data_IF_732052617128
#
_entry.id   IF_732052617128
#
_cell.length_a   1.000
_cell.length_b   1.000
_cell.length_c   1.000
_cell.angle_alpha   90.00
_cell.angle_beta   90.00
_cell.angle_gamma   90.00
#
_symmetry.space_group_name_H-M   'P 1'
#
loop_
_entity.id
_entity.type
_entity.pdbx_description
1 polymer ?
#
# COMPACT_ATOMS: atom_id res chain seq x y z
N UNK A 1 -46.42 -53.43 -14.68
CA UNK A 1 -46.42 -53.59 -16.47
C UNK A 1 -46.08 -52.27 -16.68
N UNK A 2 -44.64 -51.67 -16.80
CA UNK A 2 -43.55 -52.63 -17.59
C UNK A 2 -42.08 -51.63 -17.17
N UNK A 3 -41.08 -52.57 -16.45
CA UNK A 3 -40.78 -53.34 -17.13
C UNK A 3 -39.54 -53.24 -18.28
N UNK A 4 -37.97 -52.55 -18.00
CA UNK A 4 -36.57 -53.12 -18.46
C UNK A 4 -36.12 -51.78 -19.35
N UNK A 5 -35.14 -51.77 -19.60
CA UNK A 5 -33.59 -52.04 -19.25
C UNK A 5 -32.17 -51.56 -19.42
N UNK A 6 -30.98 -51.16 -18.70
CA UNK A 6 -29.86 -51.06 -19.45
C UNK A 6 -29.32 -49.72 -20.55
N UNK A 7 -28.09 -48.98 -19.72
CA UNK A 7 -26.99 -49.52 -19.47
C UNK A 7 -25.81 -48.45 -19.76
N UNK A 8 -24.97 -48.75 -18.97
CA UNK A 8 -24.04 -47.55 -18.60
C UNK A 8 -22.97 -46.92 -20.48
N UNK A 9 -22.48 -45.67 -19.65
CA UNK A 9 -21.05 -44.93 -19.92
C UNK A 9 -20.71 -43.87 -19.31
N UNK A 10 -19.51 -43.53 -18.39
CA UNK A 10 -17.93 -43.87 -18.49
C UNK A 10 -17.82 -42.50 -19.15
N UNK A 11 -17.02 -41.77 -18.18
CA UNK A 11 -16.37 -40.21 -18.76
C UNK A 11 -16.78 -39.01 -18.48
N UNK A 12 -16.41 -38.70 -16.64
CA UNK A 12 -15.21 -38.43 -16.43
C UNK A 12 -13.89 -38.12 -16.84
N UNK A 13 -13.69 -36.78 -16.47
CA UNK A 13 -12.97 -35.60 -16.19
C UNK A 13 -13.44 -34.67 -17.85
N UNK A 14 -13.79 -33.85 -17.82
CA UNK A 14 -13.17 -32.56 -18.79
C UNK A 14 -11.58 -32.14 -17.98
N UNK A 15 -10.90 -32.24 -18.82
CA UNK A 15 -9.82 -31.57 -18.19
C UNK A 15 -9.71 -29.86 -18.17
N UNK A 16 -9.69 -29.67 -17.57
CA UNK A 16 -9.12 -27.70 -17.22
C UNK A 16 -8.28 -27.67 -18.56
N UNK A 17 -9.20 -26.99 -19.60
CA UNK A 17 -8.38 -26.52 -20.72
C UNK A 17 -6.86 -25.55 -20.33
N UNK A 18 -5.54 -25.67 -20.33
CA UNK A 18 -4.79 -25.33 -20.41
C UNK A 18 -4.75 -23.35 -20.80
N UNK A 19 -4.91 -22.53 -20.66
CA UNK A 19 -5.33 -21.19 -21.07
C UNK A 19 -3.60 -20.96 -22.04
N UNK A 20 -3.52 -20.69 -23.39
CA UNK A 20 -2.55 -20.22 -23.92
C UNK A 20 -2.37 -18.87 -22.74
N UNK A 21 -0.33 -19.49 -22.91
CA UNK A 21 0.52 -18.30 -22.40
C UNK A 21 -0.05 -16.82 -22.61
N UNK A 22 -0.31 -16.63 -23.51
CA UNK A 22 -0.51 -15.46 -24.31
C UNK A 22 -1.90 -15.18 -24.14
N UNK A 23 -2.73 -15.27 -23.66
CA UNK A 23 -4.11 -15.18 -22.96
C UNK A 23 -3.87 -15.06 -21.56
N UNK A 24 -3.15 -15.87 -20.77
CA UNK A 24 -2.57 -15.38 -19.48
C UNK A 24 -1.60 -13.97 -19.06
N UNK A 25 -1.07 -13.58 -20.02
CA UNK A 25 -0.31 -12.11 -20.41
C UNK A 25 -1.29 -11.11 -20.78
N UNK A 26 -1.98 -11.53 -21.14
CA UNK A 26 -3.57 -10.46 -21.47
C UNK A 26 -4.09 -10.26 -20.57
N UNK A 27 -5.06 -11.41 -19.45
CA UNK A 27 -5.50 -11.72 -18.47
C UNK A 27 -4.56 -10.51 -17.65
N UNK A 28 -3.04 -10.38 -17.19
CA UNK A 28 -2.24 -9.88 -16.79
C UNK A 28 -2.18 -7.61 -17.23
N UNK A 29 -2.55 -7.91 -18.34
CA UNK A 29 -2.68 -6.35 -18.63
C UNK A 29 -4.55 -5.86 -18.61
N UNK A 30 -5.24 -7.12 -18.13
CA UNK A 30 -6.79 -6.30 -17.92
C UNK A 30 -6.73 -6.41 -16.37
N UNK A 31 -5.87 -6.98 -15.35
CA UNK A 31 -5.37 -6.47 -14.26
C UNK A 31 -5.03 -5.62 -14.01
N UNK A 32 -5.47 -3.97 -14.66
CA UNK A 32 -5.16 -2.83 -13.94
C UNK A 32 -5.74 -2.98 -12.83
N UNK A 33 -4.97 -2.97 -11.84
CA UNK A 33 -5.45 -3.09 -10.55
C UNK A 33 -5.68 -1.41 -10.32
N UNK A 34 -7.06 -1.14 -9.70
CA UNK A 34 -7.11 0.65 -10.11
C UNK A 34 -6.41 0.78 -9.03
N UNK A 35 -5.00 1.90 -9.43
CA UNK A 35 -3.51 1.96 -8.75
C UNK A 35 -4.05 2.22 -7.31
N UNK A 36 -3.86 1.55 -6.66
CA UNK A 36 -2.60 1.37 -5.00
C UNK A 36 -2.07 2.12 -5.37
N UNK A 37 -1.61 3.83 -5.26
CA UNK A 37 -0.50 4.08 -5.39
C UNK A 37 0.20 4.41 -3.81
N UNK A 38 1.54 3.67 -3.91
CA UNK A 38 1.96 3.47 -2.72
C UNK A 38 3.48 4.33 -2.78
N UNK A 39 3.52 5.06 -1.60
CA UNK A 39 4.74 5.77 -1.27
C UNK A 39 5.69 5.56 0.28
N UNK A 40 6.50 6.01 -0.24
CA UNK A 40 7.87 5.75 0.99
C UNK A 40 8.41 7.52 0.76
N UNK A 41 7.89 7.78 2.07
CA UNK A 41 8.04 9.13 2.47
C UNK A 41 9.72 9.30 3.63
N UNK A 42 10.40 9.74 3.28
CA UNK A 42 11.69 9.67 3.67
C UNK A 42 11.74 10.98 4.85
N UNK A 43 12.20 10.91 5.66
CA UNK A 43 12.01 12.11 6.60
C UNK A 43 13.57 12.04 6.72
N UNK A 44 14.38 13.44 7.32
CA UNK A 44 15.78 13.30 7.42
C UNK A 44 15.49 14.48 8.35
N UNK A 45 16.30 14.22 9.34
CA UNK A 45 16.38 15.66 10.29
C UNK A 45 17.26 16.64 9.60
N UNK A 46 16.67 18.04 10.02
CA UNK A 46 17.63 19.01 9.59
C UNK A 46 18.18 19.81 10.79
N UNK A 47 17.47 19.65 12.37
CA UNK A 47 17.49 20.48 13.60
C UNK A 47 18.32 19.39 14.48
N UNK A 48 18.45 20.14 15.27
CA UNK A 48 18.83 19.38 16.47
C UNK A 48 17.97 18.71 17.29
N UNK A 49 17.83 17.31 17.92
CA UNK A 49 17.36 16.59 18.34
C UNK A 49 16.23 17.31 19.87
N UNK A 50 16.74 17.94 20.36
CA UNK A 50 15.94 18.63 20.92
C UNK A 50 14.88 19.83 20.47
N UNK A 51 14.81 20.24 19.22
CA UNK A 51 13.87 20.65 18.67
C UNK A 51 13.04 19.55 17.75
N UNK A 52 13.39 18.69 17.51
CA UNK A 52 12.30 17.14 16.78
C UNK A 52 12.25 16.86 18.35
N UNK A 53 12.40 16.85 19.23
CA UNK A 53 11.48 16.07 20.77
C UNK A 53 10.55 16.77 21.21
N UNK A 54 10.93 18.21 20.67
CA UNK A 54 9.60 18.87 21.39
C UNK A 54 8.62 19.08 20.42
N UNK A 55 8.61 18.90 18.80
CA UNK A 55 7.56 18.52 18.27
C UNK A 55 6.89 17.01 18.23
N UNK A 56 7.76 15.96 19.26
CA UNK A 56 7.74 14.51 18.93
C UNK A 56 5.63 14.31 19.09
N UNK A 57 5.47 14.95 20.22
CA UNK A 57 3.84 14.83 20.63
C UNK A 57 2.80 15.59 19.89
N UNK A 58 2.57 16.37 18.82
CA UNK A 58 2.29 17.20 17.94
C UNK A 58 2.54 15.75 16.68
N UNK A 59 3.49 15.53 16.20
CA UNK A 59 3.93 14.76 15.19
C UNK A 59 3.24 13.38 15.66
N UNK A 60 3.23 12.85 16.12
CA UNK A 60 2.52 11.96 16.62
C UNK A 60 0.53 11.67 16.66
N UNK A 61 -0.02 12.61 16.85
CA UNK A 61 -1.06 13.42 16.61
C UNK A 61 -0.88 13.62 15.14
N UNK A 62 -0.81 14.16 14.25
CA UNK A 62 -0.79 14.11 13.42
C UNK A 62 -0.71 12.41 12.50
N UNK A 63 0.54 11.81 12.40
CA UNK A 63 0.20 10.44 12.38
C UNK A 63 -0.98 9.69 12.47
N UNK A 64 -1.46 9.78 13.72
CA UNK A 64 -2.65 8.96 14.35
C UNK A 64 -3.97 9.51 13.85
N UNK A 65 -4.11 10.63 13.72
CA UNK A 65 -5.33 11.27 12.49
C UNK A 65 -5.36 10.72 11.03
N UNK A 66 -3.84 10.16 10.10
CA UNK A 66 -3.66 9.52 9.22
C UNK A 66 -4.11 8.19 9.25
N UNK A 67 -3.37 7.67 10.56
CA UNK A 67 -3.78 5.98 10.52
C UNK A 67 -5.40 5.90 10.77
N UNK A 68 -6.09 6.68 11.38
CA UNK A 68 -7.44 6.59 11.47
C UNK A 68 -7.99 6.61 10.38
N UNK A 69 -8.00 7.91 9.50
CA UNK A 69 -7.99 7.73 7.64
C UNK A 69 -7.99 6.64 6.91
N UNK A 70 -6.67 5.63 7.30
CA UNK A 70 -6.50 4.70 6.18
C UNK A 70 -4.97 4.94 5.65
N UNK A 71 -4.90 6.16 5.79
CA UNK A 71 -4.08 6.39 4.62
C UNK A 71 -2.80 6.48 4.60
N UNK A 72 -1.85 5.94 6.27
CA UNK A 72 -1.06 5.60 6.24
C UNK A 72 -1.06 4.42 6.94
N UNK A 73 0.33 3.20 6.64
CA UNK A 73 0.48 2.16 6.61
C UNK A 73 1.33 1.62 7.43
N UNK A 74 2.62 2.42 7.80
CA UNK A 74 3.35 2.55 8.74
C UNK A 74 4.59 3.86 9.15
N UNK A 75 5.05 3.70 10.17
CA UNK A 75 5.60 4.52 10.06
C UNK A 75 6.37 5.57 11.41
N UNK A 76 8.22 5.06 11.14
CA UNK A 76 8.80 5.01 12.69
C UNK A 76 10.03 5.65 12.15
N UNK A 77 10.98 6.05 13.06
CA UNK A 77 12.14 6.57 13.00
C UNK A 77 13.17 5.27 12.46
N UNK A 78 14.49 6.40 11.29
CA UNK A 78 15.32 6.01 11.16
C UNK A 78 16.35 4.77 12.39
N UNK A 79 16.98 3.71 11.99
CA UNK A 79 18.11 3.26 12.54
C UNK A 79 19.55 3.97 11.88
N UNK A 80 20.50 4.43 12.10
CA UNK A 80 20.53 5.38 12.93
C UNK A 80 19.42 6.66 12.91
N UNK A 81 19.14 7.28 14.20
CA UNK A 81 17.67 8.29 14.29
C UNK A 81 18.16 9.79 13.57
N UNK A 82 18.14 9.60 12.66
CA UNK A 82 18.64 11.00 11.90
C UNK A 82 17.50 11.51 11.05
N UNK A 83 16.33 10.62 11.34
CA UNK A 83 14.65 10.86 10.96
C UNK A 83 14.31 10.13 10.76
N UNK A 84 12.94 9.58 9.82
CA UNK A 84 12.40 8.75 9.76
C UNK A 84 11.63 8.13 8.88
N UNK A 85 11.05 6.78 8.51
CA UNK A 85 9.93 6.74 6.95
C UNK A 85 8.79 6.90 7.72
N UNK A 86 7.81 6.97 6.90
CA UNK A 86 6.35 6.75 6.64
C UNK A 86 6.41 6.05 5.13
N UNK A 87 5.52 5.25 5.35
CA UNK A 87 4.58 4.36 4.08
C UNK A 87 3.27 4.50 4.11
N UNK A 88 2.71 5.45 3.38
CA UNK A 88 1.57 5.76 2.81
C UNK A 88 1.26 4.84 1.49
N UNK A 89 -0.31 4.96 1.57
CA UNK A 89 -0.99 3.99 0.26
C UNK A 89 -2.26 4.19 0.26
N UNK A 90 -2.84 3.26 -0.74
CA UNK A 90 -4.26 3.18 -1.00
C UNK A 90 -5.01 4.35 -2.12
N UNK A 91 -5.90 5.06 -2.10
CA UNK A 91 -6.40 5.79 -3.04
C UNK A 91 -6.11 7.41 -3.22
N UNK A 92 -4.70 7.85 -2.11
CA UNK A 92 -4.14 9.07 -1.95
C UNK A 92 -3.76 9.38 -3.40
N UNK A 93 -3.82 10.43 -4.03
CA UNK A 93 -3.05 10.88 -4.69
C UNK A 93 -1.88 11.52 -4.43
N UNK A 94 -0.75 11.77 -5.21
CA UNK A 94 0.63 12.36 -4.89
C UNK A 94 0.71 13.63 -4.58
N UNK A 95 -0.43 14.90 -5.12
CA UNK A 95 -0.87 15.86 -4.43
C UNK A 95 -1.38 16.50 -2.72
N UNK A 96 -2.72 14.87 -2.80
CA UNK A 96 -3.09 14.88 -1.26
C UNK A 96 -2.25 14.66 -0.20
N UNK A 97 -1.58 13.75 -0.93
CA UNK A 97 -0.34 13.44 0.01
C UNK A 97 1.06 14.77 0.96
N UNK A 98 0.85 15.54 -0.55
CA UNK A 98 1.90 16.90 -0.38
C UNK A 98 0.98 17.50 0.28
N UNK A 99 -0.10 17.88 0.30
CA UNK A 99 -1.02 18.45 1.04
C UNK A 99 -0.75 17.96 2.47
N UNK A 100 -1.45 16.66 2.99
CA UNK A 100 -0.88 16.14 4.05
C UNK A 100 0.36 16.45 4.63
N UNK A 101 1.36 15.82 3.76
CA UNK A 101 2.83 16.38 4.76
C UNK A 101 3.27 17.78 5.03
N UNK A 102 2.34 18.67 4.39
CA UNK A 102 2.98 20.16 4.86
C UNK A 102 1.67 20.30 6.23
N UNK A 103 1.14 19.56 6.99
CA UNK A 103 0.42 19.53 7.82
C UNK A 103 1.39 19.37 8.90
N UNK A 104 2.53 18.35 9.21
CA UNK A 104 3.39 17.74 10.07
C UNK A 104 4.09 18.71 10.44
N UNK A 105 3.93 18.86 12.30
CA UNK A 105 4.68 19.66 12.47
C UNK A 105 5.54 19.91 12.52
N UNK A 106 6.89 18.56 11.96
CA UNK A 106 8.11 18.41 11.15
C UNK A 106 8.07 19.52 10.11
N UNK A 107 7.93 19.48 9.35
CA UNK A 107 7.53 20.21 8.12
C UNK A 107 7.24 21.77 8.38
N UNK A 108 6.33 21.82 9.18
CA UNK A 108 5.87 23.01 9.60
C UNK A 108 7.09 24.22 9.77
N UNK A 109 7.89 23.33 11.00
CA UNK A 109 8.47 24.21 11.73
C UNK A 109 10.01 24.02 11.07
N UNK A 110 10.17 23.40 9.60
CA UNK A 110 10.87 23.14 8.97
C UNK A 110 12.36 22.02 9.78
N UNK A 111 11.74 21.38 10.41
CA UNK A 111 12.73 20.44 11.02
C UNK A 111 13.05 19.68 10.52
N UNK A 112 12.38 18.98 8.74
CA UNK A 112 12.93 17.57 9.04
C UNK A 112 12.48 17.86 6.92
N UNK A 113 13.39 17.70 6.23
CA UNK A 113 13.38 17.15 4.86
C UNK A 113 12.71 15.92 4.26
N UNK A 114 11.82 16.14 3.29
CA UNK A 114 11.02 15.11 2.61
C UNK A 114 11.58 14.50 1.46
N UNK A 115 11.76 13.55 1.28
CA UNK A 115 11.71 12.99 0.19
C UNK A 115 10.51 11.76 -0.01
N UNK A 116 10.01 12.22 -1.12
CA UNK A 116 8.74 11.24 -1.59
C UNK A 116 9.17 10.17 -2.68
N UNK A 117 9.28 8.38 -2.52
CA UNK A 117 9.29 7.87 -3.85
C UNK A 117 7.95 7.29 -3.83
N UNK A 118 7.56 7.16 -4.91
CA UNK A 118 6.01 7.22 -5.05
C UNK A 118 6.47 5.36 -6.10
N UNK A 119 5.77 4.56 -6.08
CA UNK A 119 5.95 3.22 -6.40
C UNK A 119 4.50 2.05 -7.02
N UNK A 120 4.48 1.54 -7.71
CA UNK A 120 3.03 0.38 -7.96
C UNK A 120 3.81 -0.79 -7.08
N UNK A 121 2.73 -1.37 -6.09
CA UNK A 121 2.91 -2.30 -5.64
C UNK A 121 2.80 -3.83 -6.40
N UNK A 122 3.84 -4.47 -7.24
CA UNK A 122 3.06 -5.43 -7.83
C UNK A 122 2.42 -6.90 -7.34
N UNK A 123 3.44 -6.96 -5.76
CA UNK A 123 2.91 -7.95 -5.06
C UNK A 123 2.97 -7.47 -3.75
N UNK A 124 2.03 -7.85 -3.24
CA UNK A 124 1.95 -7.82 -1.66
C UNK A 124 1.38 -8.68 -0.44
N UNK A 125 1.52 -8.70 0.52
CA UNK A 125 1.06 -9.83 1.69
C UNK A 125 -0.52 -9.70 1.14
N UNK A 126 -1.32 -10.69 1.72
CA UNK A 126 -2.51 -10.43 2.19
C UNK A 126 -2.82 -9.72 3.38
N UNK A 127 -2.08 -9.11 4.47
CA UNK A 127 -2.58 -8.25 5.26
C UNK A 127 -2.51 -6.87 4.51
N UNK A 128 -2.20 -6.70 3.60
CA UNK A 128 -1.83 -5.31 3.02
C UNK A 128 -2.83 -5.12 1.78
N UNK A 129 -4.11 -6.19 1.73
CA UNK A 129 -4.88 -6.17 0.70
C UNK A 129 -6.10 -5.30 0.79
N UNK A 130 -6.00 -4.56 2.08
CA UNK A 130 -7.33 -3.79 2.58
C UNK A 130 -6.85 -2.42 2.58
N UNK A 131 -5.55 -1.93 2.26
CA UNK A 131 -5.04 -0.77 1.95
C UNK A 131 -6.42 0.14 1.25
N UNK A 132 -7.03 1.05 1.63
CA UNK A 132 -7.63 1.57 0.23
C UNK A 132 -7.43 3.08 0.43
#
# INVERSE_FOLDING_TARGET
MDRRTILCASGALLLPTLVPKAQAREQLKSRHIKGHNMYIVELTYQRPMEAIEAQLQAHRRFLDKYYERGVLLASGPKNPRDGGVIIAGGHVSRAELDAILAEDPFHQHALASYRVIEFNAVKMSAAMANVQ
#
